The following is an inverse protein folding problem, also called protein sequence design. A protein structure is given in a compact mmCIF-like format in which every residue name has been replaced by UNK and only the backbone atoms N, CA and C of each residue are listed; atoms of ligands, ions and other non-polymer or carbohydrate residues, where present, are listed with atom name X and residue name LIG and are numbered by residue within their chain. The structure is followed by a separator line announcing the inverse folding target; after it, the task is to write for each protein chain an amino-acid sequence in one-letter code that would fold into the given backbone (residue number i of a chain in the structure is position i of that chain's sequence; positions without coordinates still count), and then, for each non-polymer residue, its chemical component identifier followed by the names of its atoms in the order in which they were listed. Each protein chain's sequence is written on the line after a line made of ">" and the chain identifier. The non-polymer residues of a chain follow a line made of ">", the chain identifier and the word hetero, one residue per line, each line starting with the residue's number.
data_IF_615614642163
#
_entry.id   IF_615614642163
#
_cell.length_a   1.000
_cell.length_b   1.000
_cell.length_c   1.000
_cell.angle_alpha   90.00
_cell.angle_beta   90.00
_cell.angle_gamma   90.00
#
_symmetry.space_group_name_H-M   'P 1'
#
loop_
_entity.id
_entity.type
_entity.pdbx_description
1 polymer ?
#
# COMPACT_ATOMS: atom_id res chain seq x y z
N UNK A 1 -33.32 19.70 -49.28
CA UNK A 1 -32.83 19.83 -47.82
C UNK A 1 -31.37 18.97 -47.37
N UNK A 2 -30.29 19.50 -47.65
CA UNK A 2 -29.55 18.79 -47.52
C UNK A 2 -28.33 20.00 -47.24
N UNK A 3 -28.56 20.80 -46.60
CA UNK A 3 -27.11 21.86 -46.57
C UNK A 3 -26.94 22.12 -45.17
N UNK A 4 -27.12 21.65 -43.76
CA UNK A 4 -27.39 21.79 -42.36
C UNK A 4 -26.35 21.04 -41.89
N UNK A 5 -26.31 19.83 -42.63
CA UNK A 5 -25.71 18.67 -41.90
C UNK A 5 -23.60 18.60 -41.84
N UNK A 6 -23.72 19.64 -43.00
CA UNK A 6 -21.84 19.08 -43.60
C UNK A 6 -21.49 20.15 -43.07
N UNK A 7 -21.93 21.68 -42.36
CA UNK A 7 -21.43 22.86 -41.95
C UNK A 7 -20.31 22.42 -40.22
N UNK A 8 -20.93 21.30 -39.60
CA UNK A 8 -21.35 21.00 -38.09
C UNK A 8 -19.93 20.25 -37.63
N UNK A 9 -19.97 19.53 -38.94
CA UNK A 9 -19.02 18.49 -39.15
C UNK A 9 -17.44 19.21 -39.42
N UNK A 10 -17.34 20.23 -39.92
CA UNK A 10 -15.87 21.46 -40.29
C UNK A 10 -15.71 21.81 -39.21
N UNK A 11 -16.62 22.67 -38.53
CA UNK A 11 -16.03 23.65 -37.38
C UNK A 11 -15.27 22.88 -35.98
N UNK A 12 -16.24 21.00 -35.90
CA UNK A 12 -15.64 20.50 -34.77
C UNK A 12 -14.34 19.77 -35.61
N UNK A 13 -13.99 19.77 -36.56
CA UNK A 13 -12.93 18.91 -37.28
C UNK A 13 -11.05 20.31 -36.92
N UNK A 14 -11.88 21.71 -37.18
CA UNK A 14 -10.53 22.87 -37.02
C UNK A 14 -10.50 23.12 -35.50
N UNK A 15 -11.42 22.81 -34.43
CA UNK A 15 -11.14 23.26 -32.96
C UNK A 15 -10.46 22.25 -32.60
N UNK A 16 -10.01 21.14 -33.12
CA UNK A 16 -9.04 19.80 -32.36
C UNK A 16 -7.58 20.28 -32.58
N UNK A 17 -6.88 21.80 -33.48
CA UNK A 17 -6.06 21.51 -33.71
C UNK A 17 -5.15 22.61 -33.12
N UNK A 18 -6.20 23.67 -31.95
CA UNK A 18 -5.58 24.73 -31.42
C UNK A 18 -5.59 24.50 -30.09
N UNK A 19 -5.54 23.17 -29.85
CA UNK A 19 -5.22 22.84 -28.25
C UNK A 19 -3.45 23.61 -27.87
N UNK A 20 -3.49 24.45 -27.04
CA UNK A 20 -1.83 24.59 -26.78
C UNK A 20 -1.67 23.41 -26.55
N UNK A 21 -0.51 22.92 -27.11
CA UNK A 21 0.75 21.49 -26.56
C UNK A 21 0.63 22.15 -25.32
N UNK A 22 0.24 21.67 -24.20
CA UNK A 22 0.68 21.95 -23.19
C UNK A 22 2.19 21.47 -22.54
N UNK A 23 3.26 21.74 -22.74
CA UNK A 23 4.22 22.22 -22.92
C UNK A 23 4.44 21.39 -20.97
N UNK A 24 4.36 19.92 -21.49
CA UNK A 24 4.45 19.23 -19.87
C UNK A 24 6.00 19.74 -19.66
N UNK A 25 6.13 20.66 -18.74
CA UNK A 25 7.40 21.13 -17.87
C UNK A 25 7.28 19.95 -16.96
N UNK A 26 7.91 19.15 -16.89
CA UNK A 26 7.81 17.92 -16.13
C UNK A 26 8.38 18.80 -14.71
N UNK A 27 7.21 18.62 -13.81
CA UNK A 27 6.91 19.05 -12.51
C UNK A 27 8.57 18.59 -12.14
N UNK A 28 10.08 19.67 -11.59
CA UNK A 28 10.64 18.77 -11.48
C UNK A 28 10.23 18.24 -9.78
N UNK A 29 11.34 16.56 -9.65
CA UNK A 29 11.09 16.05 -8.79
C UNK A 29 11.22 17.12 -7.00
N UNK A 30 10.09 17.04 -6.19
CA UNK A 30 10.45 17.84 -5.05
C UNK A 30 11.17 16.75 -3.78
N UNK A 31 12.36 17.66 -3.45
CA UNK A 31 13.64 16.87 -2.89
C UNK A 31 13.37 17.55 -1.23
N UNK A 32 13.19 16.37 -0.56
CA UNK A 32 12.95 16.81 0.74
C UNK A 32 14.10 17.39 1.66
N UNK A 33 14.13 17.71 2.16
CA UNK A 33 15.85 19.07 2.95
C UNK A 33 15.92 17.25 3.86
N UNK A 34 17.46 18.15 4.26
CA UNK A 34 17.91 16.61 5.30
C UNK A 34 17.53 16.49 6.71
N UNK A 35 17.64 14.88 6.63
CA UNK A 35 17.14 14.44 7.73
C UNK A 35 17.12 13.37 7.99
N UNK A 36 16.55 12.50 9.34
CA UNK A 36 16.28 11.22 9.60
C UNK A 36 15.50 10.62 8.92
N UNK A 37 14.41 11.00 8.11
CA UNK A 37 13.55 9.56 7.58
C UNK A 37 14.24 9.50 6.12
N UNK A 38 14.02 7.79 6.18
CA UNK A 38 14.12 7.04 5.52
C UNK A 38 12.93 7.04 4.07
N UNK A 39 14.19 7.30 2.78
CA UNK A 39 13.35 7.32 1.87
C UNK A 39 13.94 6.63 0.49
N UNK A 40 12.67 5.92 -0.20
CA UNK A 40 12.61 5.21 -1.19
C UNK A 40 13.35 6.16 -2.74
N UNK A 41 14.62 6.02 -2.75
CA UNK A 41 14.75 7.65 -3.91
C UNK A 41 15.08 6.46 -5.36
N UNK A 42 14.14 6.51 -6.50
CA UNK A 42 14.06 5.63 -7.28
C UNK A 42 14.67 7.06 -8.84
N UNK A 43 15.70 6.40 -9.79
CA UNK A 43 16.49 7.26 -10.20
C UNK A 43 16.06 6.94 -11.68
N UNK A 44 16.51 7.74 -12.45
CA UNK A 44 15.84 8.02 -14.00
C UNK A 44 16.05 6.48 -14.66
N UNK A 45 17.17 5.91 -14.37
CA UNK A 45 17.50 4.41 -15.07
C UNK A 45 16.47 3.52 -14.35
N UNK A 46 15.80 3.28 -13.54
CA UNK A 46 14.71 2.81 -12.87
C UNK A 46 15.43 2.36 -11.81
N UNK A 47 16.72 2.29 -11.23
CA UNK A 47 17.29 1.92 -10.15
C UNK A 47 16.12 2.08 -8.68
N UNK A 48 16.31 1.39 -7.38
CA UNK A 48 15.70 2.34 -6.28
C UNK A 48 17.04 2.29 -5.40
N UNK A 49 17.02 3.06 -4.75
CA UNK A 49 18.13 3.07 -3.18
C UNK A 49 16.96 3.66 -2.16
N UNK A 50 17.19 2.77 -1.03
CA UNK A 50 16.77 3.02 0.17
C UNK A 50 17.85 4.03 1.15
N UNK A 51 17.38 5.32 1.15
CA UNK A 51 18.55 5.98 1.93
C UNK A 51 18.11 7.53 2.76
N UNK A 52 18.58 7.78 3.99
CA UNK A 52 18.59 9.41 4.29
C UNK A 52 18.87 10.31 3.71
N UNK A 53 18.11 11.32 3.17
CA UNK A 53 18.88 12.89 2.78
C UNK A 53 19.90 13.20 3.63
N UNK A 54 21.24 13.46 3.40
CA UNK A 54 22.12 13.88 4.34
C UNK A 54 22.35 15.02 4.04
N UNK A 55 22.42 15.96 2.80
CA UNK A 55 22.58 16.82 1.98
C UNK A 55 21.85 17.49 0.94
N UNK A 56 21.51 18.35 0.80
CA UNK A 56 20.70 19.07 -0.47
C UNK A 56 21.43 20.21 -1.41
N UNK A 57 22.11 19.98 -2.21
CA UNK A 57 22.70 21.24 -2.95
C UNK A 57 21.88 21.72 -4.08
N UNK A 58 22.10 22.49 -4.83
CA UNK A 58 21.53 23.14 -6.29
C UNK A 58 21.43 21.81 -7.40
N UNK A 59 22.59 21.06 -7.37
CA UNK A 59 22.58 20.34 -8.57
C UNK A 59 22.60 18.88 -7.91
N UNK A 60 22.79 18.63 -6.91
CA UNK A 60 23.73 16.89 -6.42
C UNK A 60 22.69 16.85 -4.91
N UNK A 61 21.84 15.72 -4.38
CA UNK A 61 21.37 15.11 -3.25
C UNK A 61 22.73 14.38 -2.68
N UNK A 62 23.20 14.16 -1.47
CA UNK A 62 23.91 13.45 -0.59
C UNK A 62 22.88 12.23 -0.03
N UNK A 63 23.00 11.03 -0.28
CA UNK A 63 22.51 10.12 0.49
C UNK A 63 23.18 9.18 1.23
N UNK A 64 22.73 8.88 2.23
CA UNK A 64 23.01 7.69 3.16
C UNK A 64 22.51 6.50 3.38
N UNK A 65 22.95 5.67 3.09
CA UNK A 65 22.24 4.39 3.41
C UNK A 65 22.27 3.62 4.72
N UNK A 66 21.31 2.67 5.07
CA UNK A 66 21.07 2.18 6.60
C UNK A 66 22.11 1.67 6.63
N UNK A 67 23.61 1.20 5.71
CA UNK A 67 24.43 0.97 6.14
C UNK A 67 25.69 1.69 6.06
N UNK A 68 25.00 2.62 6.03
CA UNK A 68 26.24 3.87 6.17
C UNK A 68 26.65 4.40 5.15
N UNK A 69 26.91 3.94 3.92
CA UNK A 69 27.29 4.05 2.51
C UNK A 69 26.53 5.59 2.24
N UNK A 70 27.59 6.49 1.71
CA UNK A 70 27.44 7.55 1.55
C UNK A 70 27.35 7.59 -0.37
N UNK A 71 26.23 8.27 -0.97
CA UNK A 71 26.07 8.23 -2.53
C UNK A 71 25.99 9.73 -2.75
N UNK A 72 26.91 10.60 -3.78
CA UNK A 72 26.18 11.65 -4.06
C UNK A 72 25.51 11.57 -5.95
N UNK A 73 24.32 11.98 -5.81
CA UNK A 73 23.28 11.58 -6.82
C UNK A 73 23.05 13.19 -7.29
N UNK A 74 22.95 13.27 -8.87
CA UNK A 74 22.78 13.91 -9.53
C UNK A 74 20.83 14.65 -9.09
N UNK A 75 20.50 15.81 -8.78
CA UNK A 75 19.18 16.25 -9.03
C UNK A 75 17.81 15.26 -10.91
N UNK A 76 19.37 15.86 -11.37
CA UNK A 76 18.92 15.52 -12.96
C UNK A 76 18.64 13.20 -13.17
N UNK A 77 19.34 13.12 -12.42
CA UNK A 77 18.79 11.97 -12.23
C UNK A 77 18.14 11.00 -11.19
N UNK A 78 17.75 12.44 -10.27
CA UNK A 78 16.29 11.64 -9.41
C UNK A 78 15.00 11.53 -10.10
N UNK A 79 14.27 10.63 -10.39
CA UNK A 79 13.23 10.56 -10.50
C UNK A 79 11.83 11.04 -9.74
N UNK A 80 12.11 10.37 -8.87
CA UNK A 80 11.16 10.40 -7.86
C UNK A 80 11.77 9.40 -6.45
N UNK A 81 10.74 10.90 -4.86
CA UNK A 81 11.56 10.65 -3.44
C UNK A 81 10.26 9.97 -3.09
N UNK A 82 9.92 9.26 -2.21
CA UNK A 82 9.09 8.61 -1.23
C UNK A 82 9.31 8.76 0.02
N UNK A 83 9.00 8.89 1.44
CA UNK A 83 9.03 8.19 2.45
C UNK A 83 8.51 6.77 2.34
N UNK A 84 9.32 6.20 2.82
CA UNK A 84 9.60 4.87 2.90
C UNK A 84 8.37 4.00 4.21
N UNK A 85 7.44 3.75 3.76
CA UNK A 85 6.61 2.91 5.38
C UNK A 85 7.13 1.32 5.25
N UNK A 86 7.63 1.48 6.84
CA UNK A 86 8.38 0.03 7.27
C UNK A 86 9.49 0.50 8.18
N UNK A 87 10.33 -0.70 8.41
CA UNK A 87 11.21 -0.46 9.33
C UNK A 87 12.37 -1.18 8.56
N UNK A 88 13.95 -0.65 8.94
CA UNK A 88 15.14 -1.15 8.72
C UNK A 88 15.03 -2.21 9.77
N UNK A 89 15.46 -3.29 9.85
CA UNK A 89 15.94 -3.96 10.60
C UNK A 89 16.86 -4.91 9.70
N UNK A 90 18.25 -5.07 11.03
CA UNK A 90 19.65 -5.32 10.50
C UNK A 90 19.71 -4.86 8.84
N UNK A 91 20.17 -3.91 8.47
CA UNK A 91 20.85 -2.96 7.50
C UNK A 91 19.65 -3.32 6.38
N UNK A 92 18.46 -4.08 6.34
CA UNK A 92 17.14 -4.08 5.50
C UNK A 92 16.45 -3.31 5.68
N UNK A 93 15.53 -2.89 4.37
CA UNK A 93 13.91 -2.76 4.35
C UNK A 93 12.72 -3.73 4.50
N UNK A 94 12.17 -3.83 5.59
CA UNK A 94 11.09 -4.56 5.91
C UNK A 94 9.82 -4.29 5.76
N UNK A 95 9.34 -3.82 4.64
CA UNK A 95 8.26 -3.33 4.18
C UNK A 95 7.39 -3.07 5.40
N UNK A 96 6.23 -2.66 5.29
CA UNK A 96 5.10 -2.54 6.36
C UNK A 96 3.99 -3.55 5.40
N UNK A 97 3.55 -4.50 5.67
CA UNK A 97 2.70 -5.52 5.70
C UNK A 97 1.29 -5.07 5.23
N UNK A 98 0.68 -4.79 3.75
CA UNK A 98 -0.38 -4.37 3.41
C UNK A 98 -1.88 -5.09 3.65
N UNK A 99 -1.48 -5.84 4.10
CA UNK A 99 -2.63 -6.18 4.35
C UNK A 99 -2.96 -6.89 5.41
N UNK A 100 -2.67 -6.29 6.85
CA UNK A 100 -2.01 -7.28 8.16
C UNK A 100 -3.27 -8.09 8.84
N UNK A 101 -4.35 -8.45 8.11
CA UNK A 101 -5.82 -9.06 8.11
C UNK A 101 -5.58 -10.53 7.41
N UNK A 102 -4.92 -10.66 6.94
CA UNK A 102 -4.85 -11.98 5.70
C UNK A 102 -4.84 -13.19 6.23
N UNK A 103 -4.29 -13.23 8.01
CA UNK A 103 -4.01 -14.66 8.52
C UNK A 103 -4.96 -14.54 10.09
N UNK A 104 -6.04 -13.53 9.85
CA UNK A 104 -6.78 -13.57 10.88
C UNK A 104 -8.22 -14.26 10.02
N UNK A 105 -8.01 -15.91 9.92
CA UNK A 105 -8.97 -16.32 9.47
C UNK A 105 -8.99 -17.61 10.33
N UNK A 106 -9.98 -17.64 10.70
CA UNK A 106 -9.86 -18.80 12.28
C UNK A 106 -8.67 -19.03 12.97
N UNK A 107 -8.54 -20.20 13.91
CA UNK A 107 -7.49 -20.32 14.95
C UNK A 107 -6.09 -20.55 14.02
N UNK A 108 -5.34 -18.84 14.35
CA UNK A 108 -3.91 -19.32 13.28
C UNK A 108 -2.52 -18.49 14.57
N UNK A 109 -1.51 -18.64 14.01
CA UNK A 109 -0.65 -18.00 15.16
C UNK A 109 -0.57 -16.61 15.28
N UNK A 110 -1.41 -15.71 14.41
CA UNK A 110 -1.20 -14.21 15.09
C UNK A 110 -3.12 -13.99 15.57
N UNK A 111 -2.86 -13.48 16.84
CA UNK A 111 -3.67 -13.10 17.26
C UNK A 111 -3.98 -11.28 17.02
N UNK A 112 -5.28 -11.02 17.02
CA UNK A 112 -5.79 -9.15 17.39
C UNK A 112 -5.24 -8.72 17.92
N UNK A 113 -4.68 -7.54 17.88
CA UNK A 113 -4.48 -6.39 19.49
C UNK A 113 -5.04 -6.31 20.01
N UNK A 114 -4.81 -6.11 21.34
CA UNK A 114 -5.82 -5.65 22.67
C UNK A 114 -6.81 -4.77 21.99
N UNK A 115 -8.44 -5.05 22.23
CA UNK A 115 -9.15 -3.75 21.65
C UNK A 115 -9.54 -3.84 20.02
N UNK A 116 -8.94 -4.97 19.30
CA UNK A 116 -8.81 -4.65 17.62
C UNK A 116 -10.39 -5.85 17.22
N UNK A 117 -10.98 -5.75 16.65
CA UNK A 117 -12.01 -6.02 16.49
C UNK A 117 -12.06 -6.25 14.37
N UNK A 118 -12.28 -7.53 13.99
CA UNK A 118 -12.45 -8.09 12.84
C UNK A 118 -14.16 -8.75 12.27
N UNK A 119 -14.19 -8.60 11.29
CA UNK A 119 -15.58 -9.29 10.65
C UNK A 119 -15.26 -9.37 9.07
N UNK A 120 -15.22 -10.61 8.95
CA UNK A 120 -15.23 -11.20 7.75
C UNK A 120 -16.32 -12.08 7.07
N UNK A 121 -16.32 -12.80 5.75
CA UNK A 121 -17.12 -13.54 5.55
C UNK A 121 -16.17 -14.68 4.67
N UNK A 122 -16.01 -15.83 4.91
CA UNK A 122 -15.13 -16.70 3.95
C UNK A 122 -16.58 -16.95 3.44
N UNK A 123 -15.83 -17.59 1.73
CA UNK A 123 -17.04 -17.97 0.63
C UNK A 123 -18.71 -17.44 0.95
N UNK A 124 -18.03 -16.23 1.47
CA UNK A 124 -20.15 -15.74 1.32
C UNK A 124 -20.95 -15.65 2.45
N UNK A 125 -20.83 -17.25 2.49
CA UNK A 125 -22.05 -18.04 3.41
C UNK A 125 -21.33 -18.34 4.91
N UNK A 126 -19.84 -18.18 5.06
CA UNK A 126 -19.33 -17.97 6.71
C UNK A 126 -19.26 -16.84 7.15
N UNK A 127 -19.85 -16.00 7.37
CA UNK A 127 -19.69 -14.81 8.60
C UNK A 127 -19.07 -15.14 9.65
N UNK A 128 -18.34 -14.59 10.09
CA UNK A 128 -17.44 -14.49 11.52
C UNK A 128 -17.12 -12.95 11.82
N UNK A 129 -17.25 -13.03 13.38
CA UNK A 129 -16.34 -12.06 13.66
C UNK A 129 -15.60 -12.48 15.22
N UNK A 130 -14.42 -11.47 15.31
CA UNK A 130 -13.05 -11.83 15.86
C UNK A 130 -12.72 -10.53 17.22
N UNK A 131 -12.68 -10.69 17.87
CA UNK A 131 -12.04 -9.32 18.91
C UNK A 131 -10.91 -10.13 19.64
N UNK A 132 -10.28 -9.03 20.03
CA UNK A 132 -8.34 -9.70 20.39
C UNK A 132 -8.72 -9.02 21.96
N UNK A 133 -8.66 -10.14 22.87
CA UNK A 133 -9.15 -9.83 24.50
C UNK A 133 -7.72 -9.03 25.01
N UNK A 134 -6.60 -9.94 24.92
CA UNK A 134 -5.52 -8.99 24.85
C UNK A 134 -4.58 -9.12 23.59
N UNK A 135 -3.38 -8.19 24.07
CA UNK A 135 -1.71 -8.25 22.71
C UNK A 135 -2.07 -9.79 22.55
N UNK A 136 -2.12 -11.16 22.76
CA UNK A 136 -1.74 -12.24 22.70
C UNK A 136 -2.93 -13.16 22.62
N UNK A 137 -3.78 -13.07 23.02
CA UNK A 137 -5.53 -13.52 22.76
C UNK A 137 -6.42 -13.12 22.17
N UNK A 138 -6.94 -13.64 21.56
CA UNK A 138 -8.39 -13.43 20.27
C UNK A 138 -9.15 -14.44 20.17
N UNK A 139 -10.34 -14.14 20.28
CA UNK A 139 -11.62 -14.56 20.27
C UNK A 139 -12.42 -14.69 18.59
N UNK A 140 -13.04 -15.69 18.43
CA UNK A 140 -13.71 -15.32 16.72
C UNK A 140 -14.97 -16.31 17.11
N UNK A 141 -15.97 -15.32 17.08
CA UNK A 141 -17.40 -16.48 16.74
C UNK A 141 -17.65 -16.28 15.49
N UNK A 142 -17.89 -17.62 15.20
CA UNK A 142 -18.69 -17.55 13.29
C UNK A 142 -20.16 -18.72 13.09
N UNK A 143 -20.46 -18.69 12.26
CA UNK A 143 -21.42 -19.62 11.67
C UNK A 143 -21.49 -20.33 10.21
N UNK A 144 -21.57 -21.62 10.74
CA UNK A 144 -21.10 -22.33 9.30
C UNK A 144 -22.91 -22.86 9.00
N UNK A 145 -22.57 -23.60 7.70
CA UNK A 145 -24.25 -24.22 7.28
C UNK A 145 -24.00 -25.68 7.32
N UNK A 146 -23.95 -26.50 8.21
CA UNK A 146 -23.88 -27.81 7.73
C UNK A 146 -25.02 -28.18 6.47
N UNK A 147 -24.62 -29.42 5.36
CA UNK A 147 -26.06 -30.20 4.96
C UNK A 147 -25.41 -31.04 5.31
N UNK A 148 -26.74 -32.17 5.82
CA UNK A 148 -27.23 -33.21 6.53
C UNK A 148 -28.06 -33.84 5.72
N UNK A 149 -28.33 -34.37 5.07
CA UNK A 149 -29.59 -35.31 4.59
C UNK A 149 -30.84 -34.58 3.78
N UNK A 150 -30.19 -33.67 3.32
CA UNK A 150 -31.01 -32.87 2.11
C UNK A 150 -31.52 -31.74 3.12
N UNK A 151 -31.35 -31.66 4.31
CA UNK A 151 -31.45 -30.62 5.14
C UNK A 151 -30.32 -29.39 5.44
N UNK A 152 -30.30 -28.04 5.37
CA UNK A 152 -29.40 -27.19 5.51
C UNK A 152 -29.75 -27.17 6.89
N UNK A 153 -28.66 -27.84 7.89
CA UNK A 153 -28.60 -27.54 9.29
C UNK A 153 -27.69 -26.16 9.42
N UNK A 154 -28.96 -24.96 9.22
CA UNK A 154 -27.86 -23.74 9.43
C UNK A 154 -27.53 -23.66 10.90
N UNK A 155 -26.47 -22.29 10.82
CA UNK A 155 -26.53 -21.87 12.10
C UNK A 155 -25.85 -22.42 13.24
N UNK A 156 -24.87 -22.83 12.89
CA UNK A 156 -23.85 -24.59 13.49
C UNK A 156 -22.56 -22.98 14.09
N UNK A 157 -22.79 -22.41 15.54
CA UNK A 157 -22.01 -21.82 16.34
C UNK A 157 -20.58 -22.53 16.00
N UNK A 158 -19.37 -21.45 15.49
CA UNK A 158 -18.11 -21.73 15.40
C UNK A 158 -17.46 -21.00 16.16
N UNK A 159 -16.60 -21.06 17.53
CA UNK A 159 -16.20 -20.57 18.77
C UNK A 159 -14.56 -20.84 18.02
N UNK A 160 -13.76 -20.04 18.04
CA UNK A 160 -11.88 -20.05 18.02
C UNK A 160 -11.36 -19.56 18.52
N UNK A 161 -10.36 -19.80 19.23
CA UNK A 161 -9.89 -19.15 19.74
C UNK A 161 -8.08 -19.22 19.31
N UNK A 162 -7.21 -18.08 19.14
CA UNK A 162 -6.03 -17.71 18.40
C UNK A 162 -4.98 -17.02 19.91
N UNK A 163 -4.01 -17.58 19.54
CA UNK A 163 -2.88 -17.21 20.77
C UNK A 163 -1.76 -17.15 20.21
N UNK A 164 -0.38 -15.70 20.43
CA UNK A 164 0.49 -15.16 19.90
C UNK A 164 1.54 -16.10 20.86
N UNK A 165 2.13 -16.74 20.36
CA UNK A 165 3.62 -17.01 21.17
C UNK A 165 4.69 -15.89 20.85
N UNK A 166 5.90 -16.10 21.54
CA UNK A 166 7.16 -15.02 21.28
C UNK A 166 7.00 -13.28 21.48
N UNK A 167 5.71 -12.66 21.37
CA UNK A 167 5.97 -11.03 21.18
C UNK A 167 5.86 -11.03 23.02
N UNK A 168 6.65 -10.41 22.41
CA UNK A 168 7.60 -9.57 23.89
C UNK A 168 7.21 -8.43 23.47
#
# INVERSE_FOLDING_TARGET
>A
MTSASTFVLQTVLVASVLLPAVIQAQVPPDIPPPGDTTYEVRLADGSVIIARIAEVDEERVVLTTPGGGRLVIGRDQIREIRPVRGRIVEGELWHEDPSTTRLLFTATGRALGQGEAYVGTYVVVLPFAAVGITERFATEIGIVAAVSDGDADCCIPLVNFSYAFGRK
#
